data_IF_874363751999
#
_entry.id   IF_874363751999
#
_cell.length_a   1.000
_cell.length_b   1.000
_cell.length_c   1.000
_cell.angle_alpha   90.00
_cell.angle_beta   90.00
_cell.angle_gamma   90.00
#
_symmetry.space_group_name_H-M   'P 1'
#
loop_
_entity.id
_entity.type
_entity.pdbx_description
1 polymer ?
#
# COMPACT_ATOMS: atom_id res chain seq x y z
N UNK A 1 -8.05 62.03 8.19
CA UNK A 1 -8.66 61.42 6.79
C UNK A 1 -7.64 60.55 6.36
N UNK A 2 -6.39 59.98 7.36
CA UNK A 2 -4.91 59.27 6.54
C UNK A 2 -5.38 57.67 7.30
N UNK A 3 -6.22 57.54 7.74
CA UNK A 3 -6.47 56.24 8.80
C UNK A 3 -6.77 54.46 7.94
N UNK A 4 -7.67 55.35 6.74
CA UNK A 4 -8.50 53.95 6.69
C UNK A 4 -8.25 53.21 5.41
N UNK A 5 -7.01 53.59 4.69
CA UNK A 5 -6.38 52.43 4.15
C UNK A 5 -5.43 51.61 4.04
N UNK A 6 -5.34 51.77 5.37
CA UNK A 6 -3.96 51.12 6.07
C UNK A 6 -4.60 49.51 6.73
N UNK A 7 -5.68 49.70 7.51
CA UNK A 7 -6.26 48.26 7.78
C UNK A 7 -6.64 47.24 6.75
N UNK A 8 -7.29 47.42 5.52
CA UNK A 8 -7.23 46.21 4.28
C UNK A 8 -6.13 45.74 4.13
N UNK A 9 -4.90 46.68 4.03
CA UNK A 9 -3.90 45.71 3.94
C UNK A 9 -3.22 45.15 4.97
N UNK A 10 -3.43 45.49 5.97
CA UNK A 10 -2.74 44.63 7.12
C UNK A 10 -3.43 43.26 7.18
N UNK A 11 -4.76 43.15 7.32
CA UNK A 11 -5.41 42.40 7.12
C UNK A 11 -5.24 40.91 5.96
N UNK A 12 -5.02 41.87 4.44
CA UNK A 12 -4.42 40.79 3.42
C UNK A 12 -2.99 40.20 3.86
N UNK A 13 -2.08 41.11 4.57
CA UNK A 13 -0.95 40.11 4.69
C UNK A 13 -0.74 38.97 5.89
N UNK A 14 -2.02 39.56 7.00
CA UNK A 14 -1.78 38.18 7.70
C UNK A 14 -2.51 37.21 7.05
N UNK A 15 -3.81 37.22 5.91
CA UNK A 15 -4.28 36.02 5.23
C UNK A 15 -3.14 35.03 4.91
N UNK A 16 -2.82 35.71 4.41
CA UNK A 16 -1.67 35.35 2.98
C UNK A 16 -0.26 34.23 4.38
N UNK A 17 0.17 35.25 4.99
CA UNK A 17 0.96 34.26 6.15
C UNK A 17 0.49 32.74 7.13
N UNK A 18 -0.92 33.45 7.06
CA UNK A 18 -1.68 31.83 7.32
C UNK A 18 -1.59 30.85 6.62
N UNK A 19 -1.48 30.83 5.08
CA UNK A 19 -1.77 30.30 4.46
C UNK A 19 -0.51 29.26 4.03
N UNK A 20 0.44 29.93 4.51
CA UNK A 20 1.95 29.65 4.36
C UNK A 20 2.37 28.45 5.84
N UNK A 21 1.20 28.24 6.66
CA UNK A 21 1.10 27.26 7.92
C UNK A 21 1.40 25.71 7.67
N UNK A 22 0.29 25.68 6.59
CA UNK A 22 -0.35 24.15 6.28
C UNK A 22 1.18 23.49 5.55
N UNK A 23 1.98 23.40 6.27
CA UNK A 23 3.03 22.04 5.87
C UNK A 23 2.06 20.79 5.88
N UNK A 24 2.41 20.29 4.43
CA UNK A 24 2.01 18.80 3.72
C UNK A 24 2.53 18.05 4.99
N UNK A 25 2.17 17.11 5.87
CA UNK A 25 1.89 15.95 6.47
C UNK A 25 2.52 14.90 6.32
N UNK A 26 4.01 14.81 5.07
CA UNK A 26 4.17 13.85 4.88
C UNK A 26 4.31 12.31 5.69
N UNK A 27 3.00 11.42 5.66
CA UNK A 27 3.21 10.17 6.52
C UNK A 27 4.62 9.54 5.55
N UNK A 28 5.41 9.34 6.62
CA UNK A 28 6.52 8.67 6.24
C UNK A 28 6.23 7.06 6.61
N UNK A 29 5.36 6.69 5.67
CA UNK A 29 5.17 4.94 5.46
C UNK A 29 6.21 4.01 5.57
N UNK A 30 6.66 3.52 6.24
CA UNK A 30 7.52 2.41 6.45
C UNK A 30 6.98 0.94 5.60
N UNK A 31 8.11 0.96 4.48
CA UNK A 31 7.58 -0.38 3.42
C UNK A 31 7.25 -1.26 4.23
N UNK A 32 5.79 -2.26 3.76
CA UNK A 32 5.88 -3.83 4.74
C UNK A 32 6.74 -4.50 3.92
N UNK A 33 7.09 -5.54 5.32
CA UNK A 33 8.23 -6.39 5.17
C UNK A 33 7.29 -7.64 4.97
N UNK A 34 7.38 -8.46 4.26
CA UNK A 34 6.79 -9.72 4.62
C UNK A 34 8.09 -10.67 5.24
N UNK A 35 7.51 -11.92 5.96
CA UNK A 35 8.34 -13.00 6.26
C UNK A 35 9.18 -13.60 5.39
N UNK A 36 10.47 -13.31 6.34
CA UNK A 36 11.93 -13.47 4.61
C UNK A 36 11.70 -15.57 5.30
N UNK A 37 11.48 -15.79 3.70
CA UNK A 37 11.42 -17.48 3.48
C UNK A 37 11.70 -17.83 2.16
N UNK A 38 11.28 -18.87 1.62
CA UNK A 38 11.45 -19.43 0.21
C UNK A 38 10.22 -18.79 -0.56
N UNK A 39 10.27 -18.47 -1.73
CA UNK A 39 9.25 -17.41 -2.52
C UNK A 39 8.95 -16.46 -2.22
N UNK A 40 9.37 -15.87 -1.56
CA UNK A 40 9.11 -14.52 -1.36
C UNK A 40 9.50 -13.67 -2.59
N UNK A 41 10.66 -13.75 -2.86
CA UNK A 41 11.33 -12.81 -4.25
C UNK A 41 10.28 -13.18 -5.06
N UNK A 42 9.40 -14.52 -5.56
CA UNK A 42 8.12 -14.31 -6.59
C UNK A 42 6.75 -13.58 -5.67
N UNK A 43 6.65 -13.39 -4.87
CA UNK A 43 5.73 -13.08 -4.26
C UNK A 43 5.75 -10.98 -4.38
N UNK A 44 7.28 -10.67 -4.03
CA UNK A 44 7.52 -9.34 -4.28
C UNK A 44 7.32 -8.99 -5.86
N UNK A 45 7.95 -10.11 -6.70
CA UNK A 45 7.86 -9.69 -8.25
C UNK A 45 6.86 -9.36 -8.74
N UNK A 46 5.84 -10.21 -8.26
CA UNK A 46 4.31 -10.27 -9.32
C UNK A 46 3.14 -9.70 -8.23
N UNK A 47 3.23 -10.08 -6.88
CA UNK A 47 1.99 -9.08 -5.85
C UNK A 47 2.13 -7.84 -6.28
N UNK A 48 3.48 -7.10 -6.00
CA UNK A 48 3.78 -5.58 -6.06
C UNK A 48 3.39 -4.82 -6.94
N UNK A 49 3.28 -5.51 -8.47
CA UNK A 49 2.97 -4.91 -9.58
C UNK A 49 1.50 -3.94 -9.89
N UNK A 50 0.71 -4.70 -9.12
CA UNK A 50 -0.99 -3.94 -9.24
C UNK A 50 -1.42 -3.52 -7.74
N UNK A 51 -0.71 -4.13 -6.19
CA UNK A 51 -1.19 -3.61 -5.38
C UNK A 51 -0.01 -3.73 -4.43
N UNK A 52 -0.44 -2.72 -3.06
CA UNK A 52 0.17 -2.94 -2.11
C UNK A 52 0.72 -4.25 -1.27
N UNK A 53 1.51 -5.10 -1.04
CA UNK A 53 1.61 -5.89 0.15
C UNK A 53 0.85 -6.18 1.26
N UNK A 54 0.68 -5.03 1.90
CA UNK A 54 0.10 -5.36 2.93
C UNK A 54 -1.29 -6.09 3.49
N UNK A 55 -1.78 -6.39 2.12
CA UNK A 55 -3.05 -7.01 1.94
C UNK A 55 -2.61 -8.36 2.40
N UNK A 56 -1.60 -8.87 2.07
CA UNK A 56 -1.55 -10.40 2.51
C UNK A 56 -1.20 -10.04 4.43
N UNK A 57 -0.89 -9.50 4.73
CA UNK A 57 -0.43 -9.20 6.57
C UNK A 57 -2.05 -8.91 7.01
N UNK A 58 -2.77 -8.23 6.49
CA UNK A 58 -3.52 -7.87 6.78
C UNK A 58 -4.82 -8.91 7.01
N UNK A 59 -4.78 -9.80 5.84
CA UNK A 59 -5.64 -10.97 6.05
C UNK A 59 -5.31 -12.08 6.53
N UNK A 60 -3.93 -12.14 6.94
CA UNK A 60 -2.92 -13.15 7.25
C UNK A 60 -3.86 -14.13 8.36
N UNK A 61 -4.93 -13.51 9.51
CA UNK A 61 -5.13 -14.03 10.44
C UNK A 61 -6.27 -15.31 10.13
N UNK A 62 -6.93 -14.61 9.09
CA UNK A 62 -8.21 -15.31 8.46
C UNK A 62 -8.30 -16.83 7.37
N UNK A 63 -7.35 -15.97 6.42
CA UNK A 63 -7.31 -17.20 4.80
C UNK A 63 -6.71 -18.48 5.32
N UNK A 64 -7.06 -19.89 5.20
CA UNK A 64 -6.89 -20.90 5.60
C UNK A 64 -5.79 -20.64 4.41
N UNK A 65 -5.03 -22.26 4.26
CA UNK A 65 -4.27 -22.65 3.04
C UNK A 65 -5.29 -22.40 2.07
N UNK A 66 -6.28 -23.12 2.19
CA UNK A 66 -6.77 -23.05 0.76
C UNK A 66 -7.41 -21.83 0.58
N UNK A 67 -7.79 -21.05 0.94
CA UNK A 67 -8.14 -19.93 0.52
C UNK A 67 -6.75 -19.11 -0.03
N UNK A 68 -5.63 -19.13 0.34
CA UNK A 68 -4.73 -18.22 -0.30
C UNK A 68 -4.60 -19.20 -1.53
N UNK A 69 -4.85 -20.38 -1.78
CA UNK A 69 -4.46 -20.61 -3.27
C UNK A 69 -5.34 -20.44 -4.27
N UNK A 70 -6.95 -20.07 -3.80
CA UNK A 70 -8.43 -19.67 -4.71
C UNK A 70 -7.72 -18.22 -4.70
N UNK A 71 -7.33 -17.34 -3.71
CA UNK A 71 -6.64 -16.12 -3.77
C UNK A 71 -5.74 -15.85 -5.33
N UNK A 72 -4.97 -16.64 -5.30
CA UNK A 72 -3.82 -16.70 -6.44
C UNK A 72 -4.03 -17.06 -7.48
N UNK A 73 -4.97 -17.92 -8.06
CA UNK A 73 -5.84 -18.40 -8.83
C UNK A 73 -6.73 -17.62 -9.26
N UNK A 74 -7.63 -16.55 -8.11
CA UNK A 74 -8.11 -15.61 -8.71
C UNK A 74 -7.25 -14.32 -9.40
N UNK A 75 -6.13 -13.92 -8.81
CA UNK A 75 -5.43 -12.78 -9.65
C UNK A 75 -4.69 -13.46 -10.89
N UNK A 76 -4.77 -14.74 -11.52
CA UNK A 76 -4.27 -15.20 -12.76
C UNK A 76 -5.46 -15.31 -13.56
N UNK A 77 -6.53 -15.73 -13.04
CA UNK A 77 -7.83 -16.21 -13.79
C UNK A 77 -8.62 -15.09 -13.92
N UNK A 78 -8.73 -14.45 -13.07
CA UNK A 78 -9.98 -13.01 -12.98
C UNK A 78 -9.68 -11.93 -13.54
N UNK A 79 -8.19 -11.63 -12.74
CA UNK A 79 -7.42 -10.28 -12.95
C UNK A 79 -6.25 -10.20 -14.42
N UNK A 80 -6.10 -11.39 -14.57
CA UNK A 80 -4.80 -12.04 -15.83
C UNK A 80 -3.52 -11.35 -15.42
N UNK A 81 -3.56 -11.90 -14.12
CA UNK A 81 -1.82 -11.42 -13.56
C UNK A 81 -1.28 -12.66 -14.66
N UNK A 82 0.33 -11.79 -15.03
CA UNK A 82 1.58 -12.83 -15.76
C UNK A 82 1.83 -13.71 -15.04
N UNK A 83 1.31 -14.49 -14.01
CA UNK A 83 2.37 -15.47 -13.55
C UNK A 83 2.31 -16.76 -13.71
N UNK A 84 3.63 -17.17 -14.18
CA UNK A 84 3.33 -18.60 -14.75
C UNK A 84 3.23 -19.84 -13.78
N UNK A 85 3.38 -20.85 -14.25
CA UNK A 85 2.76 -21.92 -13.22
C UNK A 85 4.11 -22.37 -12.06
N UNK A 86 4.96 -22.48 -12.56
CA UNK A 86 5.89 -22.69 -11.53
C UNK A 86 6.22 -21.55 -10.50
N UNK A 87 6.18 -20.39 -10.56
CA UNK A 87 6.00 -18.88 -9.80
C UNK A 87 4.26 -19.07 -9.04
N UNK A 88 3.74 -19.55 -9.71
CA UNK A 88 2.28 -19.66 -9.16
C UNK A 88 2.17 -20.95 -8.07
N UNK A 89 2.66 -21.51 -8.37
CA UNK A 89 3.02 -22.89 -6.94
C UNK A 89 3.86 -22.13 -6.45
N UNK A 90 4.95 -21.48 -6.05
CA UNK A 90 6.04 -20.99 -5.01
C UNK A 90 5.44 -19.94 -4.38
N UNK A 91 4.37 -19.20 -5.12
CA UNK A 91 4.05 -17.61 -4.19
C UNK A 91 2.48 -18.62 -3.34
N UNK A 92 1.97 -19.77 -3.84
CA UNK A 92 0.81 -20.54 -3.31
C UNK A 92 1.51 -20.97 -2.09
N UNK A 93 2.66 -21.75 -2.30
CA UNK A 93 3.14 -22.58 -1.06
C UNK A 93 3.56 -21.62 0.02
N UNK A 94 4.75 -20.59 -0.26
CA UNK A 94 4.75 -19.37 0.39
C UNK A 94 3.71 -18.95 1.47
N UNK A 95 2.71 -18.44 0.98
CA UNK A 95 1.55 -17.76 1.38
C UNK A 95 0.68 -18.91 1.96
N UNK A 96 0.77 -20.10 1.85
CA UNK A 96 0.27 -21.22 2.88
C UNK A 96 0.80 -21.42 3.99
N UNK A 97 2.24 -21.66 3.73
CA UNK A 97 3.34 -21.66 4.95
C UNK A 97 3.36 -20.91 6.11
N UNK A 98 3.12 -19.26 5.20
CA UNK A 98 4.30 -18.19 6.48
C UNK A 98 2.67 -17.41 6.54
N UNK A 99 1.30 -17.80 5.86
CA UNK A 99 0.29 -16.55 6.74
C UNK A 99 -1.19 -17.36 5.92
N UNK A 100 -0.98 -19.19 6.27
CA UNK A 100 -2.38 -19.27 6.33
C UNK A 100 -2.59 -19.78 7.73
N UNK A 101 -3.89 -20.30 8.24
CA UNK A 101 -4.14 -20.91 9.35
C UNK A 101 -4.48 -22.41 9.23
#
# INVERSE_FOLDING_TARGET
MRTRFIAPLIASLAALAAAMLVAPALADEKPIQLKKADGLDKVEAHCAACHSLDYIQMNSPYPSAATWEAEVNKMIKAFGAPIDDADAKAIMEYLKKNYGS
#
